data_IF_955577091753
#
_entry.id   IF_955577091753
#
_cell.length_a   1.000
_cell.length_b   1.000
_cell.length_c   1.000
_cell.angle_alpha   90.00
_cell.angle_beta   90.00
_cell.angle_gamma   90.00
#
_symmetry.space_group_name_H-M   'P 1'
#
loop_
_entity.id
_entity.type
_entity.pdbx_description
1 polymer ?
#
# COMPACT_ATOMS: atom_id res chain seq x y z
N UNK A 1 -26.66 11.24 -24.62
CA UNK A 1 -28.07 10.90 -24.24
C UNK A 1 -28.67 9.93 -24.64
N UNK A 2 -27.11 9.01 -24.27
CA UNK A 2 -28.05 7.72 -24.69
C UNK A 2 -27.15 6.03 -23.81
N UNK A 3 -27.43 6.69 -22.94
CA UNK A 3 -27.02 5.48 -21.85
C UNK A 3 -28.27 5.11 -20.61
N UNK A 4 -28.97 5.68 -20.79
CA UNK A 4 -30.23 5.04 -20.20
C UNK A 4 -31.24 4.05 -20.17
N UNK A 5 -30.85 3.37 -21.45
CA UNK A 5 -32.06 2.38 -21.36
C UNK A 5 -31.92 0.94 -21.63
N UNK A 6 -30.43 0.49 -21.90
CA UNK A 6 -29.83 -0.97 -21.21
C UNK A 6 -29.96 -1.40 -19.94
N UNK A 7 -29.83 -0.83 -18.92
CA UNK A 7 -29.62 -1.19 -17.97
C UNK A 7 -30.58 -1.83 -16.73
N UNK A 8 -31.85 -2.32 -17.45
CA UNK A 8 -33.07 -3.34 -16.95
C UNK A 8 -32.79 -4.39 -16.59
N UNK A 9 -31.85 -4.18 -15.77
CA UNK A 9 -31.52 -6.10 -14.89
C UNK A 9 -30.49 -5.83 -13.39
N UNK A 10 -31.72 -5.73 -12.52
CA UNK A 10 -31.19 -5.52 -11.36
C UNK A 10 -30.94 -6.96 -10.78
N UNK A 11 -29.36 -6.67 -11.24
CA UNK A 11 -28.19 -7.74 -10.85
C UNK A 11 -27.57 -6.94 -9.85
N UNK A 12 -27.58 -7.22 -8.53
CA UNK A 12 -26.71 -6.57 -7.98
C UNK A 12 -25.40 -7.19 -8.20
N UNK A 13 -24.60 -7.13 -8.48
CA UNK A 13 -23.17 -7.36 -8.50
C UNK A 13 -22.42 -7.09 -6.85
N UNK A 14 -21.57 -8.12 -6.36
CA UNK A 14 -21.03 -7.88 -5.35
C UNK A 14 -19.60 -7.49 -5.89
N UNK A 15 -18.90 -6.92 -5.64
CA UNK A 15 -17.33 -6.80 -5.74
C UNK A 15 -17.05 -7.41 -4.71
N UNK A 16 -15.85 -8.46 -5.09
CA UNK A 16 -15.00 -8.82 -4.16
C UNK A 16 -13.52 -8.39 -4.09
N UNK A 17 -13.36 -7.75 -4.96
CA UNK A 17 -11.52 -7.26 -5.17
C UNK A 17 -11.27 -6.25 -4.30
N UNK A 18 -10.23 -6.12 -3.73
CA UNK A 18 -9.49 -4.76 -2.70
C UNK A 18 -9.82 -3.69 -3.05
N UNK A 19 -9.78 -3.13 -4.35
CA UNK A 19 -10.85 -1.97 -5.09
C UNK A 19 -10.56 -2.01 -6.52
N UNK A 20 -12.05 -1.11 -6.75
CA UNK A 20 -13.05 -1.15 -6.02
C UNK A 20 -13.84 -1.93 -5.34
N UNK A 21 -14.83 -1.99 -4.38
CA UNK A 21 -15.91 -3.16 -3.63
C UNK A 21 -17.00 -2.50 -3.49
N UNK A 22 -17.78 -3.07 -3.37
CA UNK A 22 -19.50 -3.25 -3.35
C UNK A 22 -19.93 -2.12 -1.82
N UNK A 23 -19.88 -1.61 -1.80
CA UNK A 23 -20.04 -0.83 -0.55
C UNK A 23 -21.75 -0.77 -0.07
N UNK A 24 -22.14 -0.76 1.38
CA UNK A 24 -23.09 -0.34 2.04
C UNK A 24 -23.86 0.44 0.88
N UNK A 25 -25.49 0.35 1.29
CA UNK A 25 -26.29 1.80 1.38
C UNK A 25 -26.00 3.17 1.76
N UNK A 26 -25.77 2.66 3.32
CA UNK A 26 -25.78 3.37 4.48
C UNK A 26 -24.09 4.19 3.65
N UNK A 27 -23.37 3.98 3.22
CA UNK A 27 -22.19 4.39 2.43
C UNK A 27 -22.70 5.31 1.40
N UNK A 28 -23.79 4.75 0.29
CA UNK A 28 -23.40 5.40 -0.60
C UNK A 28 -24.38 6.71 -0.56
N UNK A 29 -25.30 6.15 0.67
CA UNK A 29 -26.34 7.18 1.19
C UNK A 29 -25.21 8.37 1.54
N UNK A 30 -24.34 8.40 2.04
CA UNK A 30 -23.54 9.24 3.05
C UNK A 30 -22.58 9.91 1.43
N UNK A 31 -22.15 9.25 0.61
CA UNK A 31 -21.61 9.76 -0.46
C UNK A 31 -22.80 10.85 -1.65
N UNK A 32 -24.06 11.23 -1.07
CA UNK A 32 -25.14 11.80 -1.70
C UNK A 32 -24.92 13.63 -1.39
N UNK A 33 -24.14 13.31 -0.15
CA UNK A 33 -24.03 14.70 0.57
C UNK A 33 -22.92 15.57 -0.23
N UNK A 34 -22.82 16.45 -0.69
CA UNK A 34 -21.69 17.15 -1.23
C UNK A 34 -21.31 18.17 0.24
N UNK A 35 -19.49 18.62 0.50
CA UNK A 35 -19.02 18.47 1.47
C UNK A 35 -17.90 19.50 0.81
N UNK A 36 -17.58 20.86 1.71
CA UNK A 36 -16.66 21.95 1.08
C UNK A 36 -15.82 21.52 2.28
N UNK A 37 -14.58 21.67 1.50
CA UNK A 37 -13.28 21.30 2.58
C UNK A 37 -12.79 22.25 3.18
N UNK A 38 -13.41 23.34 3.41
CA UNK A 38 -12.46 24.42 4.08
C UNK A 38 -14.28 24.57 5.30
N UNK A 39 -15.17 23.60 5.32
CA UNK A 39 -16.36 23.38 6.61
C UNK A 39 -15.82 23.15 7.82
N UNK A 40 -15.72 22.91 8.86
CA UNK A 40 -15.57 22.31 10.00
C UNK A 40 -15.96 20.84 10.14
N UNK A 41 -17.24 20.41 10.13
CA UNK A 41 -17.74 19.61 9.58
C UNK A 41 -16.86 18.73 9.05
N UNK A 42 -16.50 18.94 7.92
CA UNK A 42 -15.47 18.15 6.85
C UNK A 42 -13.91 18.07 7.60
N UNK A 43 -13.40 18.93 8.35
CA UNK A 43 -11.88 18.94 9.35
C UNK A 43 -12.04 17.85 9.54
N UNK A 44 -13.75 17.88 10.81
CA UNK A 44 -13.83 17.00 12.03
C UNK A 44 -14.02 15.77 11.45
N UNK A 45 -14.53 15.54 10.38
CA UNK A 45 -14.87 13.49 9.64
C UNK A 45 -13.57 13.40 9.09
N UNK A 46 -12.25 14.43 8.57
CA UNK A 46 -11.01 14.10 8.41
C UNK A 46 -10.27 13.56 9.40
N UNK A 47 -10.15 14.11 10.47
CA UNK A 47 -9.84 13.95 11.54
C UNK A 47 -9.70 12.98 12.39
N UNK A 48 -11.27 12.50 12.11
CA UNK A 48 -11.95 11.36 12.84
C UNK A 48 -11.20 9.99 11.96
N UNK A 49 -11.12 10.10 10.57
CA UNK A 49 -10.89 8.74 9.64
C UNK A 49 -9.32 8.52 10.22
N UNK A 50 -8.84 10.09 10.27
CA UNK A 50 -6.98 9.43 10.27
C UNK A 50 -6.89 9.02 12.06
N UNK A 51 -7.88 9.56 12.60
CA UNK A 51 -7.84 8.46 14.03
C UNK A 51 -7.97 7.27 13.72
N UNK A 52 -9.16 7.17 13.54
CA UNK A 52 -9.75 5.65 13.15
C UNK A 52 -8.93 4.99 12.52
N UNK A 53 -7.86 5.60 11.45
CA UNK A 53 -6.36 4.23 10.98
C UNK A 53 -5.92 4.13 11.54
N UNK A 54 -5.25 4.65 12.45
CA UNK A 54 -4.23 4.89 13.65
C UNK A 54 -4.77 3.88 14.17
N UNK A 55 -5.95 3.84 15.13
CA UNK A 55 -6.86 3.00 15.36
C UNK A 55 -6.48 1.60 15.19
N UNK A 56 -6.90 1.27 14.10
CA UNK A 56 -6.96 0.09 13.14
C UNK A 56 -5.83 -0.75 12.87
N UNK A 57 -4.57 0.46 12.79
CA UNK A 57 -3.59 0.12 12.58
C UNK A 57 -2.59 -0.77 14.15
N UNK A 58 -3.50 0.10 15.12
CA UNK A 58 -3.28 -0.62 16.76
C UNK A 58 -1.95 0.48 16.92
N UNK A 59 -1.24 1.82 16.45
CA UNK A 59 -0.36 2.63 16.86
C UNK A 59 -0.84 3.89 17.33
N UNK A 60 0.04 4.36 17.77
CA UNK A 60 -0.16 5.74 19.08
C UNK A 60 -0.04 6.87 17.70
N UNK A 61 -1.04 8.27 17.88
CA UNK A 61 -0.70 9.11 17.18
C UNK A 61 0.63 10.09 17.69
N UNK A 62 1.30 9.84 18.58
CA UNK A 62 2.15 10.92 18.98
C UNK A 62 2.99 10.33 18.31
N UNK A 63 3.55 8.99 17.51
CA UNK A 63 4.62 8.44 16.93
C UNK A 63 4.20 8.35 15.42
N UNK A 64 2.81 7.78 15.20
CA UNK A 64 2.73 7.84 13.92
C UNK A 64 1.29 8.74 13.02
N UNK A 65 1.06 8.94 12.28
CA UNK A 65 0.11 9.79 11.30
C UNK A 65 -0.28 8.96 10.24
N UNK A 66 -1.73 9.62 9.83
CA UNK A 66 -2.17 9.06 8.55
C UNK A 66 -2.04 10.00 7.45
N UNK A 67 -1.61 10.38 6.21
CA UNK A 67 -1.67 10.79 5.32
C UNK A 67 -3.24 10.16 4.06
N UNK A 68 -3.77 11.11 3.93
CA UNK A 68 -4.82 10.57 3.09
C UNK A 68 -4.78 11.19 1.76
N UNK A 69 -4.40 10.29 0.82
CA UNK A 69 -4.32 10.39 -0.48
C UNK A 69 -5.25 10.12 -1.48
N UNK A 70 -5.69 11.24 -2.23
CA UNK A 70 -6.57 11.16 -3.70
C UNK A 70 -5.99 10.32 -4.46
N UNK A 71 -6.71 8.88 -5.07
CA UNK A 71 -5.91 8.61 -5.76
C UNK A 71 -5.78 6.82 -5.56
N UNK A 72 -5.45 6.01 -6.38
CA UNK A 72 -5.33 4.88 -6.90
C UNK A 72 -4.20 4.12 -5.65
N UNK A 73 -4.57 3.03 -5.38
CA UNK A 73 -3.08 2.19 -4.56
C UNK A 73 -1.65 2.69 -5.25
N UNK A 74 -1.87 2.58 -6.14
CA UNK A 74 -0.51 2.85 -7.18
C UNK A 74 0.25 4.38 -6.89
N UNK A 75 -1.12 5.42 -7.03
CA UNK A 75 -0.69 6.04 -6.76
C UNK A 75 -0.35 6.62 -5.13
N UNK A 76 -0.22 5.99 -4.36
CA UNK A 76 0.04 6.18 -2.98
C UNK A 76 1.47 5.77 -3.09
N UNK A 77 1.62 4.28 -3.75
CA UNK A 77 2.67 3.92 -3.63
C UNK A 77 4.16 4.85 -3.99
N UNK A 78 3.40 5.44 -5.72
CA UNK A 78 4.43 6.03 -6.26
C UNK A 78 4.38 7.30 -5.30
N UNK A 79 3.96 8.10 -5.22
CA UNK A 79 3.97 9.04 -3.80
C UNK A 79 5.40 9.05 -2.68
N UNK A 80 4.69 7.74 -1.98
CA UNK A 80 5.59 7.42 -0.84
C UNK A 80 7.13 7.40 -1.60
N UNK A 81 7.55 6.50 -2.35
CA UNK A 81 8.80 6.03 -3.15
C UNK A 81 9.19 7.36 -3.46
N UNK A 82 8.69 8.51 -3.92
CA UNK A 82 8.89 9.91 -4.95
C UNK A 82 9.12 11.16 -3.65
N UNK A 83 8.87 10.57 -2.31
CA UNK A 83 8.61 11.57 -0.88
C UNK A 83 9.74 10.92 -0.23
N UNK A 84 10.20 9.89 -0.04
CA UNK A 84 11.04 9.15 1.35
C UNK A 84 12.14 8.84 0.23
N UNK A 85 12.20 8.51 -0.85
CA UNK A 85 13.78 8.03 -1.20
C UNK A 85 14.12 9.11 -1.56
N UNK A 86 15.79 9.48 -0.95
CA UNK A 86 16.34 10.66 -1.27
C UNK A 86 17.64 10.11 -2.64
N UNK A 87 17.85 10.94 -3.50
CA UNK A 87 19.24 10.67 -4.37
C UNK A 87 19.88 9.85 -3.98
N UNK A 88 20.55 9.80 -2.67
CA UNK A 88 21.24 8.88 -2.53
C UNK A 88 20.71 7.69 -1.94
N UNK A 89 19.99 7.65 -1.55
CA UNK A 89 19.01 6.01 -0.94
C UNK A 89 18.99 5.27 -2.59
N UNK A 90 19.71 4.15 -2.13
CA UNK A 90 19.21 2.75 -2.45
C UNK A 90 18.30 1.87 -1.88
N UNK A 91 17.36 1.84 -2.86
CA UNK A 91 15.94 0.97 -2.30
C UNK A 91 16.16 -0.60 -3.25
N UNK A 92 15.58 -1.72 -1.72
CA UNK A 92 15.57 -2.75 -2.16
C UNK A 92 14.43 -3.25 -2.49
N UNK A 93 14.07 -3.08 -3.87
CA UNK A 93 12.50 -3.66 -4.51
C UNK A 93 12.34 -5.47 -3.97
N UNK A 94 11.69 -6.04 -3.30
CA UNK A 94 11.64 -7.06 -3.19
C UNK A 94 9.83 -7.95 -4.03
N UNK A 95 10.20 -8.59 -4.82
CA UNK A 95 8.85 -8.79 -5.60
C UNK A 95 8.88 -10.61 -6.20
N UNK A 96 7.19 -10.55 -6.08
CA UNK A 96 7.02 -12.01 -6.29
C UNK A 96 5.54 -11.94 -6.95
N UNK A 97 5.49 -10.63 -8.08
CA UNK A 97 4.24 -10.51 -8.59
C UNK A 97 4.35 -9.28 -9.22
N UNK A 98 2.80 -8.94 -10.18
CA UNK A 98 2.50 -7.99 -10.99
C UNK A 98 3.16 -6.19 -10.02
N UNK A 99 2.31 -6.65 -9.02
CA UNK A 99 2.81 -5.23 -8.08
C UNK A 99 4.00 -4.79 -7.51
N UNK A 100 4.70 -6.10 -7.45
CA UNK A 100 6.05 -5.65 -7.26
C UNK A 100 6.88 -5.03 -8.42
N UNK A 101 6.38 -5.70 -9.50
CA UNK A 101 7.06 -5.33 -10.51
C UNK A 101 6.95 -3.79 -10.90
N UNK A 102 5.39 -3.19 -10.86
CA UNK A 102 5.10 -2.26 -10.96
C UNK A 102 5.73 -1.28 -9.81
N UNK A 103 6.20 -1.70 -8.70
CA UNK A 103 7.56 -0.70 -8.03
C UNK A 103 8.87 -0.57 -8.63
N UNK A 104 9.11 -1.74 -8.93
CA UNK A 104 10.59 -1.42 -9.95
C UNK A 104 10.13 -0.81 -10.97
N UNK A 105 8.81 -0.72 -11.99
CA UNK A 105 8.74 0.44 -12.58
C UNK A 105 8.89 1.72 -12.52
N UNK A 106 8.47 1.96 -11.20
CA UNK A 106 8.05 3.11 -10.90
C UNK A 106 9.40 3.66 -10.66
N UNK A 107 10.14 3.14 -9.55
CA UNK A 107 11.39 3.18 -9.51
C UNK A 107 12.37 3.83 -10.43
N UNK A 108 12.34 3.21 -12.09
CA UNK A 108 12.90 3.23 -12.98
C UNK A 108 12.36 4.61 -13.78
N UNK A 109 11.33 4.68 -13.69
CA UNK A 109 10.86 6.04 -14.17
C UNK A 109 10.79 7.31 -13.42
N UNK A 110 10.54 7.14 -12.08
CA UNK A 110 11.62 8.27 -11.05
C UNK A 110 12.82 8.20 -10.84
N UNK A 111 13.67 7.25 -11.52
CA UNK A 111 15.56 7.69 -11.54
C UNK A 111 15.95 7.30 -10.29
N UNK A 112 15.33 6.75 -9.45
CA UNK A 112 16.01 6.23 -8.00
C UNK A 112 17.00 5.20 -8.45
N UNK A 113 17.39 5.38 -7.47
CA UNK A 113 18.77 4.09 -7.11
C UNK A 113 17.63 2.87 -6.98
N UNK A 114 18.05 1.86 -7.33
CA UNK A 114 17.36 0.14 -6.52
C UNK A 114 18.18 -0.93 -6.92
N UNK A 115 18.25 -1.71 -6.28
CA UNK A 115 18.38 -2.83 -6.88
C UNK A 115 16.94 -4.16 -6.15
N UNK A 116 16.76 -4.98 -7.18
CA UNK A 116 16.31 -5.96 -7.64
C UNK A 116 16.03 -7.94 -6.24
N UNK A 117 14.94 -7.68 -5.59
CA UNK A 117 14.86 -9.09 -5.64
C UNK A 117 14.09 -9.69 -5.74
N UNK A 118 14.00 -10.67 -6.87
CA UNK A 118 12.68 -11.03 -7.68
C UNK A 118 12.51 -12.88 -7.42
N UNK A 119 11.16 -13.19 -7.04
CA UNK A 119 11.32 -14.56 -6.89
C UNK A 119 9.41 -15.07 -7.93
N UNK A 120 9.63 -15.99 -8.20
CA UNK A 120 8.68 -16.16 -8.83
C UNK A 120 7.30 -16.31 -8.66
N UNK A 121 6.09 -15.94 -9.11
CA UNK A 121 4.71 -15.74 -8.44
C UNK A 121 4.12 -16.36 -7.48
N UNK A 122 4.86 -17.33 -7.68
CA UNK A 122 4.22 -18.95 -6.50
C UNK A 122 5.14 -18.89 -5.70
N UNK A 123 6.20 -18.23 -5.32
CA UNK A 123 6.98 -18.15 -4.25
C UNK A 123 6.99 -17.08 -3.02
N UNK A 124 7.13 -17.41 -1.71
CA UNK A 124 7.33 -16.47 -0.99
C UNK A 124 8.63 -15.95 -0.80
N UNK A 125 9.20 -14.13 -0.43
CA UNK A 125 10.01 -13.45 -0.05
C UNK A 125 10.83 -14.33 0.94
N UNK A 126 11.68 -14.60 0.99
CA UNK A 126 12.94 -15.22 2.10
C UNK A 126 13.46 -13.97 2.59
N UNK A 127 13.47 -13.72 3.94
CA UNK A 127 14.47 -13.25 4.40
C UNK A 127 15.33 -13.09 4.63
N UNK A 128 16.48 -14.49 5.02
CA UNK A 128 17.85 -15.00 5.09
C UNK A 128 18.18 -14.35 3.63
N UNK A 129 17.44 -14.30 2.39
CA UNK A 129 17.95 -13.67 0.67
C UNK A 129 18.35 -12.46 1.47
N UNK A 130 17.46 -12.02 1.38
CA UNK A 130 17.24 -10.60 1.90
C UNK A 130 18.41 -9.85 2.92
N UNK A 131 18.48 -10.56 3.81
CA UNK A 131 19.61 -10.24 5.27
C UNK A 131 21.04 -10.22 3.81
N UNK A 132 21.30 -11.55 3.05
CA UNK A 132 22.18 -11.83 1.83
C UNK A 132 22.50 -10.48 1.63
N UNK A 133 21.56 -10.13 0.64
CA UNK A 133 21.27 -8.89 -0.40
C UNK A 133 21.81 -7.89 0.43
N UNK A 134 21.50 -7.19 1.46
CA UNK A 134 22.34 -6.34 2.39
C UNK A 134 23.18 -6.24 2.65
N UNK A 135 24.09 -7.31 3.25
CA UNK A 135 25.02 -7.58 3.58
C UNK A 135 26.47 -7.23 2.38
N UNK A 136 25.61 -7.41 1.26
CA UNK A 136 26.65 -7.83 -0.06
C UNK A 136 26.51 -6.24 -0.55
N UNK A 137 25.79 -5.50 -0.45
CA UNK A 137 25.06 -4.25 -0.95
C UNK A 137 24.96 -3.09 0.23
N UNK A 138 26.49 -2.75 1.03
CA UNK A 138 25.44 -1.86 2.02
C UNK A 138 24.86 -0.05 1.95
N UNK A 139 25.38 -0.07 0.57
CA UNK A 139 24.30 1.15 0.02
C UNK A 139 22.83 1.78 0.05
N UNK A 140 22.22 0.14 0.19
CA UNK A 140 20.74 -0.42 0.65
C UNK A 140 20.30 0.26 1.63
N UNK A 141 19.63 1.11 1.80
CA UNK A 141 18.95 2.05 2.79
C UNK A 141 17.60 2.06 2.80
N UNK A 142 17.36 1.44 2.00
CA UNK A 142 15.63 0.85 2.25
C UNK A 142 15.28 0.29 1.62
N UNK A 143 14.23 -0.49 1.82
CA UNK A 143 13.28 -2.18 1.67
C UNK A 143 11.85 -1.18 1.63
N UNK A 144 11.84 -2.02 -0.13
CA UNK A 144 9.97 -2.29 -0.37
C UNK A 144 9.51 -3.45 -0.35
N UNK A 145 8.22 -3.48 -0.19
CA UNK A 145 7.52 -5.00 -0.60
C UNK A 145 6.24 -5.20 -0.52
N UNK A 146 5.25 -5.68 -1.74
CA UNK A 146 4.42 -5.91 -1.38
C UNK A 146 3.52 -6.68 -0.64
N UNK A 147 2.79 -6.47 0.66
CA UNK A 147 2.42 -8.24 2.01
C UNK A 147 1.52 -8.67 1.17
N UNK A 148 0.55 -8.61 0.47
CA UNK A 148 -0.16 -9.66 -0.21
C UNK A 148 -0.56 -9.65 -1.91
N UNK A 149 0.73 -10.20 -2.42
CA UNK A 149 0.50 -10.02 -3.67
C UNK A 149 -1.41 -10.17 -4.09
N UNK A 150 -1.72 -9.28 -4.95
CA UNK A 150 -3.05 -9.43 -5.31
C UNK A 150 -3.32 -10.33 -6.57
N UNK A 151 -2.25 -10.28 -7.03
CA UNK A 151 -2.50 -10.90 -8.67
C UNK A 151 -2.31 -12.94 -8.27
N UNK A 152 -1.41 -13.19 -7.52
CA UNK A 152 -1.05 -14.32 -6.85
C UNK A 152 -1.90 -14.92 -5.59
N UNK A 153 -2.55 -14.25 -5.07
CA UNK A 153 -3.17 -14.22 -3.74
C UNK A 153 -1.60 -14.71 -2.40
N UNK A 154 -0.51 -14.99 -2.54
CA UNK A 154 0.50 -15.15 -1.68
C UNK A 154 0.28 -14.16 -0.78
N UNK A 155 0.99 -14.25 0.65
CA UNK A 155 0.79 -13.65 1.90
C UNK A 155 2.76 -13.55 2.04
N UNK A 156 3.26 -12.24 1.85
CA UNK A 156 4.52 -12.41 2.00
C UNK A 156 4.72 -12.28 3.81
N UNK A 157 6.06 -12.54 4.56
CA UNK A 157 6.11 -12.95 5.82
C UNK A 157 6.88 -11.66 6.29
N UNK A 158 5.83 -10.93 6.67
CA UNK A 158 5.96 -9.50 7.02
C UNK A 158 7.10 -9.22 8.50
N UNK A 159 6.63 -10.39 9.30
CA UNK A 159 7.32 -9.82 10.43
C UNK A 159 8.87 -10.48 10.38
N UNK A 160 9.11 -11.20 9.38
CA UNK A 160 10.47 -11.96 9.27
C UNK A 160 10.85 -10.62 8.43
N UNK A 161 10.58 -10.06 7.74
CA UNK A 161 11.25 -8.99 6.86
C UNK A 161 11.34 -7.90 7.49
N UNK A 162 10.73 -7.38 8.14
CA UNK A 162 10.10 -6.42 9.61
C UNK A 162 11.42 -6.38 10.38
N UNK A 163 11.67 -7.56 10.75
CA UNK A 163 13.06 -7.67 11.56
C UNK A 163 14.32 -7.24 11.45
N UNK A 164 14.28 -8.26 9.88
CA UNK A 164 15.76 -7.48 9.29
C UNK A 164 15.90 -6.04 8.63
N UNK A 165 14.52 -5.07 8.45
CA UNK A 165 14.84 -4.03 8.49
C UNK A 165 15.22 -3.49 9.95
N UNK A 166 14.26 -3.68 10.75
CA UNK A 166 14.71 -3.03 12.10
C UNK A 166 16.09 -2.82 12.13
N UNK A 167 16.42 -4.46 12.54
CA UNK A 167 18.70 -4.51 12.41
C UNK A 167 19.02 -3.76 12.33
N UNK A 168 18.65 -3.68 10.80
CA UNK A 168 19.79 -2.91 9.73
C UNK A 168 19.40 -1.32 9.77
N UNK A 169 18.07 -0.73 10.41
CA UNK A 169 17.91 0.76 10.87
C UNK A 169 17.30 1.05 9.30
N UNK A 170 16.94 0.13 8.42
CA UNK A 170 16.41 0.52 7.42
C UNK A 170 14.85 1.22 6.98
N UNK A 171 15.21 2.26 6.51
CA UNK A 171 13.21 2.26 5.95
C UNK A 171 12.49 1.28 5.37
N UNK A 172 11.74 1.28 5.88
CA UNK A 172 10.60 -0.43 5.58
C UNK A 172 9.32 0.55 4.80
N UNK A 173 9.46 0.03 3.44
CA UNK A 173 8.09 0.61 2.83
C UNK A 173 7.28 -0.43 2.50
N UNK A 174 5.61 -0.60 3.07
CA UNK A 174 5.11 -1.90 2.61
C UNK A 174 3.46 -1.59 1.97
N UNK A 175 3.87 -2.17 0.67
CA UNK A 175 2.27 -1.93 0.22
C UNK A 175 1.13 -3.07 0.43
N UNK A 176 0.42 -2.31 1.42
CA UNK A 176 -0.80 -3.54 2.33
C UNK A 176 -2.19 -3.02 1.89
N UNK A 177 -2.24 -2.82 0.71
CA UNK A 177 -3.62 -2.41 -0.13
C UNK A 177 -4.32 -3.49 -0.20
N UNK A 178 -4.23 -4.44 0.02
CA UNK A 178 -4.85 -5.93 -0.26
C UNK A 178 -4.76 -6.58 1.11
N UNK A 179 -4.63 -6.35 1.95
CA UNK A 179 -4.14 -6.99 3.59
C UNK A 179 -4.38 -6.30 4.75
N UNK A 180 -4.38 -4.86 4.48
CA UNK A 180 -4.55 -3.55 5.20
C UNK A 180 -5.85 -3.99 6.02
N UNK A 181 -6.03 -4.34 7.33
CA UNK A 181 -7.01 -4.44 8.50
C UNK A 181 -7.64 -5.94 7.96
N UNK A 182 -7.54 -6.91 6.75
CA UNK A 182 -7.66 -7.85 6.33
C UNK A 182 -7.12 -8.98 6.84
N UNK A 183 -5.75 -8.87 7.51
CA UNK A 183 -4.72 -9.60 8.28
C UNK A 183 -4.45 -8.89 9.43
N UNK A 184 -4.31 -9.58 10.83
CA UNK A 184 -3.47 -9.01 11.95
C UNK A 184 -2.06 -8.72 11.50
N UNK A 185 -1.76 -7.14 11.54
CA UNK A 185 -0.72 -6.63 11.96
C UNK A 185 -0.24 -6.76 13.41
N UNK A 186 0.68 -7.56 14.00
CA UNK A 186 0.75 -8.16 15.43
C UNK A 186 2.25 -7.11 15.89
#
# INVERSE_FOLDING_TARGET
>A
MYFKEEMKGNHMYKLLTPGPLTTSETVKNAMLIDHCAWDQEYKEITQWIRKKLLDLAQVSEGIYTTVLMQGSGSFGVESVLSSVIRPEDTVLICSNGAYGQRMINMCECLKLNYTVYEVSEHQILQAHVITQLIEENPSISALAMVHSETTSGILNNLEEIAAVTQERDLLFIVDAMSSFVGYRFV
#
